data_IF_164341156416
#
_entry.id   IF_164341156416
#
_cell.length_a   1.000
_cell.length_b   1.000
_cell.length_c   1.000
_cell.angle_alpha   90.00
_cell.angle_beta   90.00
_cell.angle_gamma   90.00
#
_symmetry.space_group_name_H-M   'P 1'
#
loop_
_entity.id
_entity.type
_entity.pdbx_description
1 polymer ?
#
# COMPACT_ATOMS: atom_id res chain seq x y z
N UNK A 1 4.27 3.75 7.85
CA UNK A 1 5.31 3.10 7.22
C UNK A 1 4.34 1.65 7.23
N UNK A 2 4.22 0.45 6.58
CA UNK A 2 3.47 -0.38 5.70
C UNK A 2 2.90 -1.34 7.58
N UNK A 3 3.74 -1.05 8.78
CA UNK A 3 3.87 -2.37 10.11
C UNK A 3 2.66 -1.94 10.66
N UNK A 4 2.53 -0.20 10.55
CA UNK A 4 2.11 0.52 11.61
C UNK A 4 0.65 -0.12 12.20
N UNK A 5 -0.48 -0.83 11.03
CA UNK A 5 -1.42 -1.34 11.50
C UNK A 5 -1.49 -2.46 12.42
N UNK A 6 -0.42 -3.42 12.18
CA UNK A 6 0.15 -4.37 13.22
C UNK A 6 0.59 -4.01 14.39
N UNK A 7 1.10 -3.23 14.55
CA UNK A 7 1.51 -2.27 16.05
C UNK A 7 0.45 -1.55 16.86
N UNK A 8 -0.45 -1.46 15.84
CA UNK A 8 -1.60 -0.29 16.71
C UNK A 8 -3.09 -1.51 16.99
N UNK A 9 -2.68 -2.73 16.82
CA UNK A 9 -4.20 -3.72 16.90
C UNK A 9 -3.85 -4.87 17.89
N UNK A 10 -4.32 -5.20 18.92
CA UNK A 10 -3.85 -6.30 19.17
C UNK A 10 -4.95 -7.18 18.90
N UNK A 11 -4.46 -8.50 18.45
CA UNK A 11 -5.69 -9.56 17.65
C UNK A 11 -5.09 -10.69 18.66
N UNK A 12 -6.15 -11.54 18.78
CA UNK A 12 -6.15 -12.81 19.52
C UNK A 12 -5.75 -13.82 18.85
N UNK A 13 -6.03 -14.20 17.42
CA UNK A 13 -5.47 -14.94 17.11
C UNK A 13 -4.41 -14.52 15.32
N UNK A 14 -4.22 -15.96 14.77
CA UNK A 14 -3.17 -15.54 13.65
C UNK A 14 -3.87 -14.80 12.42
N UNK A 15 -5.24 -15.74 12.61
CA UNK A 15 -6.17 -15.33 11.51
C UNK A 15 -6.73 -13.85 11.11
N UNK A 16 -6.99 -13.31 12.34
CA UNK A 16 -7.07 -11.86 12.63
C UNK A 16 -6.32 -11.16 11.89
N UNK A 17 -4.95 -11.07 12.71
CA UNK A 17 -3.62 -10.74 11.78
C UNK A 17 -3.43 -10.91 9.96
N UNK A 18 -3.55 -11.89 9.86
CA UNK A 18 -3.92 -11.98 8.55
C UNK A 18 -4.97 -11.14 7.91
N UNK A 19 -6.36 -11.14 8.40
CA UNK A 19 -7.36 -10.58 7.69
C UNK A 19 -7.17 -9.05 7.62
N UNK A 20 -7.01 -9.04 8.70
CA UNK A 20 -6.67 -6.89 9.20
C UNK A 20 -5.88 -6.27 8.27
N UNK A 21 -4.31 -7.31 8.52
CA UNK A 21 -2.88 -6.56 8.16
C UNK A 21 -3.23 -6.51 6.35
N UNK A 22 -3.59 -7.61 5.81
CA UNK A 22 -4.20 -7.34 4.44
C UNK A 22 -5.61 -6.67 3.44
N UNK A 23 -6.55 -6.72 4.88
CA UNK A 23 -7.39 -5.57 4.57
C UNK A 23 -6.43 -4.07 4.21
N UNK A 24 -6.17 -4.06 5.35
CA UNK A 24 -5.36 -2.50 5.64
C UNK A 24 -4.45 -1.89 4.59
N UNK A 25 -3.63 -3.19 4.39
CA UNK A 25 -2.64 -3.00 3.36
C UNK A 25 -3.04 -3.02 1.74
N UNK A 26 -4.03 -3.44 1.81
CA UNK A 26 -4.66 -3.11 0.20
C UNK A 26 -6.12 -2.44 0.20
N UNK A 27 -6.38 -1.61 1.37
CA UNK A 27 -7.39 -1.29 1.48
C UNK A 27 -6.97 0.88 1.30
N UNK A 28 -6.22 0.59 2.78
CA UNK A 28 -5.64 1.88 3.09
C UNK A 28 -4.43 2.48 2.67
N UNK A 29 -3.65 1.50 2.93
CA UNK A 29 -2.02 1.54 2.42
C UNK A 29 -1.52 1.44 1.18
N UNK A 30 -1.97 1.13 -0.27
CA UNK A 30 -2.09 0.77 -1.00
C UNK A 30 -2.52 1.79 -1.72
N UNK A 31 -3.68 2.08 -1.76
CA UNK A 31 -4.89 3.04 -2.38
C UNK A 31 -4.70 4.36 -1.67
N UNK A 32 -4.62 5.01 -0.29
CA UNK A 32 -5.11 6.03 0.28
C UNK A 32 -3.77 6.52 0.59
N UNK A 33 -3.10 5.95 1.33
CA UNK A 33 -1.73 6.60 1.96
C UNK A 33 -0.82 7.56 1.23
N UNK A 34 -0.47 8.83 1.34
CA UNK A 34 -0.14 9.53 0.53
C UNK A 34 1.69 9.69 1.35
N UNK A 35 2.66 9.14 0.25
CA UNK A 35 4.01 9.39 0.50
C UNK A 35 4.56 10.34 -0.14
N UNK A 36 5.72 11.16 0.38
CA UNK A 36 6.08 12.16 0.41
C UNK A 36 7.36 12.00 -0.57
N UNK A 37 7.89 10.55 -0.17
CA UNK A 37 8.87 9.75 -1.17
C UNK A 37 9.25 9.87 -2.86
N UNK A 38 7.57 9.53 -2.83
CA UNK A 38 6.73 9.74 -4.36
C UNK A 38 5.89 10.61 -4.77
N UNK A 39 5.74 11.99 -4.66
CA UNK A 39 5.72 12.95 -4.75
C UNK A 39 3.89 13.00 -4.05
N UNK A 40 3.96 12.67 -3.26
CA UNK A 40 2.38 12.46 -2.28
C UNK A 40 1.12 11.97 -3.39
N UNK A 41 2.28 10.83 -3.41
CA UNK A 41 0.97 10.42 -4.22
C UNK A 41 0.93 8.57 -3.52
N UNK A 42 -0.62 8.36 -3.85
CA UNK A 42 -0.69 6.72 -2.90
C UNK A 42 0.29 5.39 -3.77
N UNK A 43 0.70 4.29 -3.15
CA UNK A 43 2.00 3.70 -3.76
C UNK A 43 1.30 3.01 -5.48
N UNK A 44 -0.32 2.35 -5.11
CA UNK A 44 -0.94 2.23 -6.73
C UNK A 44 -0.70 2.81 -8.19
N UNK A 45 -1.13 4.36 -7.46
CA UNK A 45 -0.85 5.23 -8.90
C UNK A 45 0.15 5.44 -9.42
N UNK A 46 1.13 5.57 -8.02
CA UNK A 46 2.38 6.00 -8.59
C UNK A 46 3.23 4.56 -9.48
N UNK A 47 3.19 3.24 -8.80
CA UNK A 47 3.57 1.83 -9.37
C UNK A 47 2.38 1.95 -11.25
N UNK A 48 1.34 2.28 -11.51
CA UNK A 48 0.40 2.43 -11.91
C UNK A 48 0.85 3.49 -13.51
N UNK A 49 1.52 4.70 -12.93
CA UNK A 49 2.36 5.65 -13.86
C UNK A 49 3.75 5.36 -14.04
N UNK A 50 4.13 4.89 -13.44
CA UNK A 50 5.66 3.92 -13.91
C UNK A 50 5.30 3.39 -14.69
N UNK A 51 4.55 2.25 -14.87
CA UNK A 51 4.32 1.20 -16.07
C UNK A 51 4.01 2.14 -16.81
N UNK A 52 3.03 2.70 -17.22
CA UNK A 52 2.86 3.43 -17.95
C UNK A 52 3.49 4.19 -19.04
N UNK A 53 4.73 4.80 -18.19
CA UNK A 53 5.95 5.63 -18.32
C UNK A 53 6.70 4.89 -19.50
N UNK A 54 7.10 3.23 -18.45
CA UNK A 54 7.90 2.43 -18.66
C UNK A 54 6.85 1.67 -20.57
N UNK A 55 6.09 1.68 -20.52
CA UNK A 55 5.55 1.05 -21.57
C UNK A 55 5.36 2.22 -22.61
N UNK A 56 5.33 3.03 -22.58
CA UNK A 56 5.76 4.49 -23.62
C UNK A 56 7.00 4.44 -23.98
N UNK A 57 7.84 4.12 -23.47
CA UNK A 57 9.56 4.11 -23.45
C UNK A 57 9.72 3.07 -24.37
N UNK A 58 9.35 2.12 -23.87
CA UNK A 58 9.66 0.54 -24.96
C UNK A 58 8.74 0.43 -26.42
N UNK A 59 7.82 1.67 -26.09
CA UNK A 59 7.18 1.61 -27.82
C UNK A 59 7.81 2.55 -28.82
#
# INVERSE_FOLDING_TARGET
MKIEYYYRHAFRTREEVYEGVSGWIEGVYNRKRLHSSIGMMPPVEYELKMSQTAWKQAA
#
